data_IF_059120003351
#
_entry.id   IF_059120003351
#
_cell.length_a   1.000
_cell.length_b   1.000
_cell.length_c   1.000
_cell.angle_alpha   90.00
_cell.angle_beta   90.00
_cell.angle_gamma   90.00
#
_symmetry.space_group_name_H-M   'P 1'
#
loop_
_entity.id
_entity.type
_entity.pdbx_description
1 polymer ?
#
# COMPACT_ATOMS: atom_id res chain seq x y z
N UNK A 1 -25.50 7.88 13.91
CA UNK A 1 -24.89 7.17 12.61
C UNK A 1 -23.65 7.11 12.78
N UNK A 2 -22.78 6.34 12.53
CA UNK A 2 -21.06 6.70 12.07
C UNK A 2 -20.53 6.43 10.39
N UNK A 3 -20.58 7.07 10.64
CA UNK A 3 -19.62 7.83 9.09
C UNK A 3 -18.58 7.63 8.89
N UNK A 4 -17.96 6.97 8.03
CA UNK A 4 -16.41 6.80 7.76
C UNK A 4 -16.22 8.25 7.28
N UNK A 5 -14.49 8.43 7.69
CA UNK A 5 -14.09 9.84 7.27
C UNK A 5 -13.64 9.88 5.18
N UNK A 6 -13.75 10.69 4.97
CA UNK A 6 -14.03 11.01 3.00
C UNK A 6 -15.19 10.43 2.48
N UNK A 7 -16.77 10.52 2.88
CA UNK A 7 -17.40 10.11 2.72
C UNK A 7 -18.62 11.76 2.79
N UNK A 8 -19.08 11.82 1.48
CA UNK A 8 -20.21 13.04 1.30
C UNK A 8 -21.01 12.25 0.75
N UNK A 9 -21.93 11.45 0.78
CA UNK A 9 -23.25 10.74 0.08
C UNK A 9 -23.50 9.62 1.15
N UNK A 10 -24.64 9.45 1.29
CA UNK A 10 -25.38 8.13 2.40
C UNK A 10 -26.49 7.95 0.95
N UNK A 11 -26.83 6.73 1.05
CA UNK A 11 -28.39 6.22 0.45
C UNK A 11 -29.37 5.95 1.51
N UNK A 12 -30.55 6.22 1.69
CA UNK A 12 -31.28 5.98 2.39
C UNK A 12 -32.97 5.70 1.79
N UNK A 13 -33.46 4.48 1.86
CA UNK A 13 -34.43 3.70 1.16
C UNK A 13 -34.04 4.72 -0.44
N UNK A 14 -33.16 4.14 -1.50
CA UNK A 14 -32.99 4.55 -2.42
C UNK A 14 -32.68 5.78 -2.98
N UNK A 15 -32.93 6.86 -1.47
CA UNK A 15 -32.78 8.42 -2.26
C UNK A 15 -31.13 8.35 -1.60
N UNK A 16 -30.42 9.36 -2.89
CA UNK A 16 -28.97 9.99 -2.09
C UNK A 16 -29.39 10.99 -0.92
N UNK A 17 -28.90 11.12 -0.25
CA UNK A 17 -28.50 11.80 1.01
C UNK A 17 -27.13 12.70 1.05
N UNK A 18 -26.93 13.94 0.42
CA UNK A 18 -25.79 14.73 0.67
C UNK A 18 -25.41 15.28 2.07
N UNK A 19 -24.46 14.58 2.51
CA UNK A 19 -23.92 14.94 3.94
C UNK A 19 -23.28 16.40 4.03
N UNK A 20 -22.74 16.83 3.49
CA UNK A 20 -22.31 18.44 2.85
C UNK A 20 -22.97 19.42 3.13
N UNK A 21 -24.28 19.14 2.56
CA UNK A 21 -25.82 19.71 2.26
C UNK A 21 -27.18 19.24 3.41
N UNK A 22 -26.48 18.37 4.29
CA UNK A 22 -26.99 18.41 5.50
C UNK A 22 -26.33 18.95 7.03
N UNK A 23 -25.54 19.72 6.69
CA UNK A 23 -24.25 20.49 7.30
C UNK A 23 -23.55 19.24 8.33
N UNK A 24 -23.53 17.93 7.88
CA UNK A 24 -22.52 17.05 8.57
C UNK A 24 -21.30 16.83 7.87
N UNK A 25 -20.29 17.26 9.61
CA UNK A 25 -18.89 16.95 8.71
C UNK A 25 -18.16 15.71 9.18
N UNK A 26 -17.31 15.89 8.16
CA UNK A 26 -16.61 14.43 8.27
C UNK A 26 -15.93 13.66 9.04
N UNK A 27 -16.28 12.81 9.87
CA UNK A 27 -15.56 11.70 10.39
C UNK A 27 -17.43 11.75 11.22
N UNK A 28 -18.40 12.21 11.77
CA UNK A 28 -19.22 12.72 12.58
C UNK A 28 -20.43 12.06 12.91
N UNK A 29 -20.69 11.72 13.92
CA UNK A 29 -22.14 10.85 14.32
C UNK A 29 -23.42 11.83 13.65
N UNK A 30 -24.23 11.33 12.40
CA UNK A 30 -25.33 12.02 12.04
C UNK A 30 -26.05 11.33 12.95
N UNK A 31 -27.58 12.33 13.13
CA UNK A 31 -28.41 12.25 13.79
C UNK A 31 -29.62 12.39 12.46
N UNK A 32 -30.56 11.85 11.84
CA UNK A 32 -31.25 11.72 11.06
C UNK A 32 -32.99 11.63 12.09
N UNK A 33 -33.78 13.10 12.05
CA UNK A 33 -35.34 12.69 12.15
C UNK A 33 -35.98 11.71 11.16
N UNK A 34 -36.84 10.74 12.03
CA UNK A 34 -37.26 10.18 11.17
C UNK A 34 -39.04 9.85 11.45
N UNK A 35 -39.27 9.27 10.33
CA UNK A 35 -41.24 9.00 10.90
C UNK A 35 -40.91 7.19 11.23
N UNK A 36 -42.20 7.47 11.58
CA UNK A 36 -42.55 5.69 11.86
C UNK A 36 -42.23 4.92 10.52
N UNK A 37 -41.65 4.10 11.06
CA UNK A 37 -41.31 2.91 9.30
C UNK A 37 -39.73 2.25 9.35
N UNK A 38 -39.40 1.69 8.49
CA UNK A 38 -38.01 0.40 8.41
C UNK A 38 -37.44 1.64 7.02
N UNK A 39 -36.48 1.16 7.37
CA UNK A 39 -35.22 2.60 6.78
C UNK A 39 -33.92 1.49 6.21
N UNK A 40 -33.96 1.69 4.91
CA UNK A 40 -32.61 0.70 4.30
C UNK A 40 -31.51 1.75 4.58
N UNK A 41 -30.60 1.77 4.93
CA UNK A 41 -29.36 2.29 4.72
C UNK A 41 -28.55 1.82 4.19
N UNK A 42 -27.86 1.99 2.90
CA UNK A 42 -26.84 1.99 1.70
C UNK A 42 -25.57 2.35 2.58
N UNK A 43 -24.64 1.64 2.85
CA UNK A 43 -23.01 1.63 2.53
C UNK A 43 -22.88 3.22 1.51
N UNK A 44 -22.04 4.14 1.47
CA UNK A 44 -21.23 4.73 0.66
C UNK A 44 -20.78 3.79 -0.62
N UNK A 45 -20.97 4.23 -1.18
CA UNK A 45 -20.09 3.59 -2.92
C UNK A 45 -18.92 3.23 -2.35
N UNK A 46 -18.73 2.33 -2.46
CA UNK A 46 -17.11 1.24 -1.82
C UNK A 46 -16.33 1.93 -3.55
N UNK A 47 -14.97 1.58 -3.26
CA UNK A 47 -13.74 2.00 -4.67
C UNK A 47 -13.58 0.17 -4.82
N UNK A 48 -12.37 0.28 -5.60
CA UNK A 48 -11.67 -0.82 -5.95
C UNK A 48 -10.70 -1.37 -4.75
N UNK A 49 -10.60 -0.87 -3.68
CA UNK A 49 -9.88 -0.70 -2.84
C UNK A 49 -10.56 -1.10 -1.37
N UNK A 50 -11.45 -0.14 -1.16
CA UNK A 50 -12.20 -0.07 0.03
C UNK A 50 -13.58 -0.36 -0.15
N UNK A 51 -13.91 -1.07 0.77
CA UNK A 51 -15.44 -1.55 1.29
C UNK A 51 -16.01 -0.77 2.51
N UNK A 52 -17.58 -0.96 2.76
CA UNK A 52 -17.92 -0.04 3.74
C UNK A 52 -18.83 -0.68 4.39
N UNK A 53 -18.88 -2.47 4.26
CA UNK A 53 -19.69 -3.59 4.62
C UNK A 53 -21.12 -3.22 3.98
N UNK A 54 -21.96 -3.87 4.57
CA UNK A 54 -23.37 -4.24 3.93
C UNK A 54 -24.35 -3.37 4.56
N UNK A 55 -25.74 -3.12 3.84
CA UNK A 55 -26.91 -2.45 3.59
C UNK A 55 -27.12 -2.93 5.01
N UNK A 56 -27.97 -1.99 6.12
CA UNK A 56 -28.38 -2.00 7.49
C UNK A 56 -29.64 -1.24 7.51
N UNK A 57 -30.73 -2.67 8.47
CA UNK A 57 -32.41 -1.59 8.31
C UNK A 57 -32.18 -1.40 9.65
N UNK A 58 -32.90 -0.10 9.73
CA UNK A 58 -33.32 0.77 11.13
C UNK A 58 -34.85 0.28 11.28
N UNK A 59 -35.22 -0.19 12.39
CA UNK A 59 -36.85 -0.19 12.61
C UNK A 59 -37.31 1.52 13.26
N UNK A 60 -37.77 2.42 13.01
CA UNK A 60 -37.99 3.18 13.94
C UNK A 60 -39.92 3.17 13.96
N UNK A 61 -40.09 2.99 15.46
CA UNK A 61 -41.51 2.63 15.69
C UNK A 61 -41.99 4.09 17.00
N UNK A 62 -43.21 4.37 16.52
CA UNK A 62 -43.81 5.37 17.10
C UNK A 62 -43.89 5.71 18.51
N UNK A 63 -44.08 4.52 19.33
CA UNK A 63 -43.93 4.52 20.60
C UNK A 63 -42.32 4.33 21.19
N UNK A 64 -41.75 4.95 20.24
CA UNK A 64 -40.23 4.85 20.98
C UNK A 64 -39.39 2.80 20.95
N UNK A 65 -40.68 2.55 20.90
CA UNK A 65 -39.86 0.84 21.02
C UNK A 65 -38.67 0.30 19.93
N UNK A 66 -38.38 1.22 19.10
CA UNK A 66 -38.20 1.25 17.85
C UNK A 66 -36.39 0.58 17.91
N UNK A 67 -35.14 0.02 16.93
CA UNK A 67 -34.27 0.13 16.87
C UNK A 67 -33.35 1.37 17.36
N UNK A 68 -32.86 1.18 18.50
CA UNK A 68 -31.96 2.31 18.92
C UNK A 68 -30.48 1.89 18.17
N UNK A 69 -30.38 0.61 17.32
CA UNK A 69 -29.02 0.65 17.59
C UNK A 69 -28.23 1.57 16.07
N UNK A 70 -27.23 2.46 16.35
CA UNK A 70 -26.08 2.74 15.95
C UNK A 70 -26.07 2.41 14.37
N UNK A 71 -25.97 2.59 13.29
CA UNK A 71 -26.17 2.58 12.02
C UNK A 71 -24.45 2.94 11.66
N UNK A 72 -23.74 2.23 11.55
CA UNK A 72 -21.71 2.48 11.48
C UNK A 72 -21.59 1.51 10.63
N UNK A 73 -21.04 2.17 9.42
CA UNK A 73 -20.34 1.77 8.23
C UNK A 73 -18.42 1.67 8.51
N UNK A 74 -17.87 0.97 8.21
CA UNK A 74 -16.43 0.50 8.69
C UNK A 74 -15.63 0.34 7.25
N UNK A 75 -14.59 1.58 7.35
CA UNK A 75 -13.72 1.06 6.23
C UNK A 75 -12.57 -0.06 6.06
N UNK A 76 -12.89 -0.48 5.04
CA UNK A 76 -12.17 -2.04 5.62
C UNK A 76 -11.62 -2.25 3.72
N UNK A 77 -10.15 -2.53 3.86
CA UNK A 77 -9.86 -2.67 2.51
C UNK A 77 -9.95 -4.04 2.09
N UNK A 78 -10.14 -3.81 0.48
CA UNK A 78 -10.39 -4.97 -0.28
C UNK A 78 -9.47 -6.47 -0.43
N UNK A 79 -9.29 -6.90 -1.22
CA UNK A 79 -8.62 -8.45 -1.24
C UNK A 79 -7.52 -7.72 -2.37
N UNK A 80 -8.17 -6.71 -3.57
CA UNK A 80 -7.31 -6.17 -4.45
C UNK A 80 -6.17 -5.18 -3.95
N UNK A 81 -6.46 -4.54 -2.66
CA UNK A 81 -5.29 -4.04 -1.92
C UNK A 81 -3.80 -4.76 -1.85
N UNK A 82 -4.32 -6.02 -1.56
CA UNK A 82 -3.32 -6.72 -1.82
C UNK A 82 -2.72 -7.24 -2.75
N UNK A 83 -3.39 -7.71 -3.80
CA UNK A 83 -2.93 -8.16 -5.50
C UNK A 83 -2.36 -7.21 -5.91
N UNK A 84 -2.50 -6.15 -6.03
CA UNK A 84 -1.78 -4.87 -6.27
C UNK A 84 -1.11 -4.00 -5.73
N UNK A 85 -0.84 -4.33 -4.58
CA UNK A 85 0.45 -3.94 -3.78
C UNK A 85 1.73 -4.70 -4.01
N UNK A 86 1.14 -5.97 -4.31
CA UNK A 86 2.32 -6.62 -4.50
C UNK A 86 2.59 -7.11 -5.82
N UNK A 87 2.04 -6.60 -7.03
CA UNK A 87 2.12 -6.14 -8.39
C UNK A 87 3.35 -4.89 -8.04
N UNK A 88 2.46 -3.70 -7.60
CA UNK A 88 3.48 -2.75 -7.70
C UNK A 88 4.53 -2.73 -6.53
N UNK A 89 4.49 -3.76 -5.86
CA UNK A 89 6.26 -3.72 -5.03
C UNK A 89 7.25 -4.93 -5.87
N UNK A 90 6.53 -5.89 -6.93
CA UNK A 90 7.66 -6.62 -7.81
C UNK A 90 7.59 -5.67 -8.83
N UNK A 91 6.74 -4.72 -9.72
CA UNK A 91 7.24 -3.77 -10.63
C UNK A 91 8.61 -2.80 -10.10
N UNK A 92 7.94 -1.96 -8.65
CA UNK A 92 9.48 -1.53 -8.40
C UNK A 92 10.80 -2.02 -7.93
N UNK A 93 10.92 -3.48 -7.75
CA UNK A 93 11.91 -4.17 -7.41
C UNK A 93 12.52 -4.05 -9.27
N UNK A 94 12.13 -4.81 -10.11
CA UNK A 94 12.56 -4.77 -11.03
C UNK A 94 12.81 -3.44 -12.17
N UNK A 95 12.19 -2.30 -12.07
CA UNK A 95 12.53 -1.25 -11.94
C UNK A 95 13.59 -0.92 -11.75
N UNK A 96 13.67 -1.53 -10.43
CA UNK A 96 15.41 -1.01 -9.48
C UNK A 96 16.45 -1.96 -10.03
N UNK A 97 15.80 -3.35 -10.56
CA UNK A 97 17.30 -4.28 -11.40
C UNK A 97 17.92 -3.62 -12.47
N UNK A 98 16.56 -2.69 -13.22
CA UNK A 98 17.24 -1.86 -14.58
C UNK A 98 17.97 -1.04 -14.42
N UNK A 99 18.00 -0.79 -13.11
CA UNK A 99 19.03 0.33 -13.39
C UNK A 99 20.72 -0.21 -13.55
N UNK A 100 21.47 0.54 -13.58
CA UNK A 100 23.06 0.14 -13.95
C UNK A 100 23.66 0.60 -12.90
N UNK A 101 23.18 1.03 -11.89
CA UNK A 101 24.07 1.74 -10.55
C UNK A 101 24.32 0.12 -9.69
N UNK A 102 25.46 0.53 -8.58
CA UNK A 102 25.88 -0.19 -7.63
C UNK A 102 24.71 -0.43 -6.39
N UNK A 103 24.41 1.40 -6.32
CA UNK A 103 23.75 1.43 -5.11
C UNK A 103 22.65 2.48 -5.55
N UNK A 104 21.44 1.97 -6.72
CA UNK A 104 19.97 2.57 -7.14
C UNK A 104 19.69 3.19 -5.99
N UNK A 105 19.20 4.67 -6.53
CA UNK A 105 18.02 5.71 -5.22
C UNK A 105 17.01 4.87 -5.67
N UNK A 106 16.32 5.26 -4.16
CA UNK A 106 14.89 4.67 -4.13
C UNK A 106 14.67 3.18 -3.98
N UNK A 107 15.78 1.98 -3.91
CA UNK A 107 15.80 0.98 -4.18
C UNK A 107 15.76 -0.17 -2.73
N UNK A 108 14.72 -0.87 -2.47
CA UNK A 108 15.14 -2.24 -1.40
C UNK A 108 16.57 -2.89 -1.72
N UNK A 109 17.23 -2.32 -2.05
CA UNK A 109 18.33 -3.35 -2.36
C UNK A 109 19.75 -2.14 -2.73
N UNK A 110 20.69 -2.40 -2.70
CA UNK A 110 22.09 -1.95 -3.41
C UNK A 110 23.34 -2.62 -2.56
N UNK A 111 24.14 -1.79 -3.18
CA UNK A 111 25.82 -2.56 -2.88
C UNK A 111 26.97 -1.30 -2.59
N UNK A 112 27.27 -1.24 -1.34
CA UNK A 112 28.19 -0.33 -1.31
C UNK A 112 29.65 -1.02 -1.38
N UNK A 113 30.70 -0.34 -2.11
CA UNK A 113 32.29 -0.84 -1.69
C UNK A 113 32.74 -0.18 -0.75
N UNK A 114 34.19 -0.58 -0.20
CA UNK A 114 35.06 0.04 0.63
C UNK A 114 36.09 0.50 -0.20
N UNK A 115 36.60 -0.26 -1.59
CA UNK A 115 37.12 0.07 -2.31
C UNK A 115 36.95 1.47 -2.80
N UNK A 116 37.96 2.00 -3.77
CA UNK A 116 38.19 3.44 -4.40
C UNK A 116 36.61 2.71 -5.87
N UNK A 117 35.65 3.75 -6.12
CA UNK A 117 34.44 3.57 -6.99
C UNK A 117 35.07 2.69 -8.44
N UNK A 118 36.33 3.55 -8.79
CA UNK A 118 36.95 3.26 -10.19
C UNK A 118 37.81 1.78 -10.16
N UNK A 119 37.83 1.23 -9.02
CA UNK A 119 37.90 -0.47 -9.45
C UNK A 119 36.80 -1.48 -9.70
N UNK A 120 35.44 -0.79 -9.83
CA UNK A 120 34.09 -1.47 -10.28
C UNK A 120 33.96 -0.33 -11.46
N UNK A 121 32.54 -1.53 -11.88
CA UNK A 121 32.28 -1.67 -13.40
C UNK A 121 31.03 -2.58 -13.79
N UNK A 122 30.25 -1.79 -14.05
CA UNK A 122 29.43 -2.53 -15.47
C UNK A 122 28.29 -3.51 -14.53
N UNK A 123 27.54 -2.48 -13.21
CA UNK A 123 26.77 -3.83 -12.45
C UNK A 123 25.47 -3.85 -12.84
N UNK A 124 24.95 -5.14 -12.90
CA UNK A 124 23.70 -5.72 -13.85
C UNK A 124 23.02 -6.43 -12.60
N UNK A 125 22.16 -5.92 -11.94
CA UNK A 125 21.17 -6.54 -11.51
C UNK A 125 20.20 -7.39 -11.80
N UNK A 126 19.73 -8.69 -10.96
CA UNK A 126 19.05 -9.93 -11.78
C UNK A 126 18.48 -10.31 -9.99
N UNK A 127 16.85 -10.23 -10.85
CA UNK A 127 15.90 -10.82 -9.64
C UNK A 127 15.75 -12.43 -9.92
N UNK A 128 16.53 -12.86 -8.44
CA UNK A 128 16.58 -14.43 -8.40
C UNK A 128 15.34 -14.86 -7.87
N UNK A 129 14.47 -14.12 -6.87
CA UNK A 129 13.55 -14.44 -6.15
C UNK A 129 12.79 -13.21 -6.11
N UNK A 130 11.37 -13.12 -5.88
CA UNK A 130 10.84 -12.06 -5.16
C UNK A 130 10.37 -12.20 -3.59
N UNK A 131 10.07 -11.31 -3.15
CA UNK A 131 9.51 -11.81 -1.60
C UNK A 131 8.03 -12.09 -1.34
N UNK A 132 8.16 -12.94 -0.14
CA UNK A 132 6.54 -12.82 -0.20
C UNK A 132 5.57 -11.84 1.13
N UNK A 133 4.98 -11.50 0.65
CA UNK A 133 4.32 -10.37 1.79
C UNK A 133 2.81 -10.74 3.05
N UNK A 134 3.03 -9.84 3.51
CA UNK A 134 1.38 -9.70 4.35
C UNK A 134 1.28 -8.17 4.08
N UNK A 135 -0.18 -7.89 4.08
CA UNK A 135 -0.46 -7.09 4.57
C UNK A 135 -1.45 -6.79 5.84
N UNK A 136 -0.85 -5.84 5.98
CA UNK A 136 -1.31 -5.77 7.86
C UNK A 136 -1.66 -4.27 8.25
N UNK A 137 -3.07 -4.56 8.51
CA UNK A 137 -3.70 -3.01 9.11
C UNK A 137 -3.46 -2.69 10.39
N UNK A 138 -3.26 -1.31 10.72
CA UNK A 138 -2.48 -0.94 11.58
C UNK A 138 -3.12 0.33 12.15
N UNK A 139 -4.11 0.27 13.34
CA UNK A 139 -4.77 1.94 13.61
C UNK A 139 -5.26 2.97 12.42
N UNK A 140 -5.75 2.19 10.99
CA UNK A 140 -6.38 2.56 9.99
C UNK A 140 -5.37 3.21 8.93
N UNK A 141 -3.98 2.36 8.69
CA UNK A 141 -2.93 2.52 7.96
C UNK A 141 -2.91 1.31 7.57
N UNK A 142 -2.75 1.00 6.29
CA UNK A 142 -2.27 -0.25 5.67
C UNK A 142 -1.16 0.07 5.52
N UNK A 143 0.02 -1.53 5.68
CA UNK A 143 1.30 -1.75 5.26
C UNK A 143 1.64 -2.90 4.40
N UNK A 144 2.42 -2.73 3.62
CA UNK A 144 3.42 -4.04 2.61
C UNK A 144 4.34 -4.51 3.81
N UNK A 145 4.06 -5.79 4.08
CA UNK A 145 5.75 -6.20 4.73
C UNK A 145 5.94 -7.49 3.91
N UNK A 146 7.51 -7.65 4.14
CA UNK A 146 8.07 -8.97 3.70
C UNK A 146 7.69 -10.02 4.83
N UNK A 147 7.20 -11.37 4.17
CA UNK A 147 7.25 -12.44 5.24
C UNK A 147 8.77 -12.76 5.19
N UNK A 148 8.71 -13.35 3.68
CA UNK A 148 10.11 -13.95 3.50
C UNK A 148 10.73 -12.91 2.31
N UNK A 149 11.57 -13.33 2.62
CA UNK A 149 13.03 -11.99 1.86
C UNK A 149 13.00 -12.51 0.63
N UNK A 150 13.17 -11.37 -0.47
CA UNK A 150 13.00 -11.50 -1.88
C UNK A 150 15.05 -11.72 -1.84
N UNK A 151 15.47 -12.33 -3.04
CA UNK A 151 17.03 -12.38 -3.62
C UNK A 151 17.59 -11.61 -4.72
N UNK A 152 18.21 -11.13 -4.69
CA UNK A 152 19.07 -10.32 -6.11
C UNK A 152 20.35 -10.32 -6.19
N UNK A 153 20.86 -10.77 -7.34
CA UNK A 153 22.61 -11.24 -7.32
C UNK A 153 22.75 -9.66 -8.54
N UNK A 154 23.79 -8.72 -7.81
CA UNK A 154 24.54 -7.95 -8.30
C UNK A 154 25.86 -8.92 -9.31
N UNK A 155 25.86 -8.64 -10.41
CA UNK A 155 27.24 -9.20 -10.99
C UNK A 155 27.89 -7.94 -11.50
N UNK A 156 29.09 -7.99 -11.32
CA UNK A 156 29.75 -6.85 -12.00
C UNK A 156 31.19 -6.88 -12.29
N UNK A 157 32.12 -6.06 -12.71
CA UNK A 157 33.55 -6.31 -12.97
C UNK A 157 34.63 -5.84 -12.03
N UNK A 158 35.48 -6.24 -11.16
CA UNK A 158 36.19 -5.87 -10.61
C UNK A 158 37.56 -6.28 -10.66
N UNK A 159 38.69 -4.92 -10.73
CA UNK A 159 39.83 -4.68 -11.04
C UNK A 159 41.05 -4.79 -10.17
N UNK A 160 41.48 -6.60 -9.96
CA UNK A 160 42.58 -6.79 -9.48
C UNK A 160 44.07 -6.13 -9.10
N UNK A 161 44.29 -5.69 -10.19
CA UNK A 161 45.71 -4.79 -10.42
C UNK A 161 45.45 -3.62 -9.03
N UNK A 162 46.37 -3.74 -8.30
CA UNK A 162 46.38 -2.92 -7.44
C UNK A 162 47.78 -1.27 -7.71
N UNK A 163 48.17 -1.90 -8.69
CA UNK A 163 49.19 -0.87 -9.18
C UNK A 163 48.89 -0.18 -10.27
N UNK A 164 48.57 1.61 -9.39
CA UNK A 164 47.95 2.15 -10.91
C UNK A 164 48.72 2.83 -12.48
N UNK A 165 50.53 1.95 -12.07
CA UNK A 165 50.85 2.19 -13.15
C UNK A 165 51.01 0.97 -14.16
N UNK A 166 50.29 -0.10 -14.00
CA UNK A 166 50.00 -1.09 -14.75
C UNK A 166 48.33 -1.17 -15.27
N UNK A 167 48.17 -1.89 -16.92
CA UNK A 167 47.05 -1.91 -16.95
C UNK A 167 45.97 -2.61 -16.13
N UNK A 168 44.79 -2.19 -15.77
CA UNK A 168 43.79 -3.01 -15.11
C UNK A 168 43.63 -4.68 -15.52
N UNK A 169 43.31 -5.37 -14.27
CA UNK A 169 43.13 -6.81 -14.67
C UNK A 169 41.67 -7.08 -14.27
N UNK A 170 40.47 -6.96 -14.95
CA UNK A 170 39.42 -7.10 -14.83
C UNK A 170 38.74 -8.46 -14.87
N UNK A 171 38.19 -8.64 -13.64
CA UNK A 171 37.41 -9.99 -13.10
C UNK A 171 36.37 -9.90 -13.09
N UNK A 172 35.48 -11.08 -13.46
CA UNK A 172 34.18 -11.11 -13.07
C UNK A 172 33.58 -11.36 -11.73
N UNK A 173 32.56 -10.69 -10.94
CA UNK A 173 32.36 -10.99 -9.44
C UNK A 173 30.84 -11.35 -9.50
N UNK A 174 30.43 -11.79 -8.87
CA UNK A 174 29.03 -11.48 -8.58
C UNK A 174 28.71 -11.61 -6.80
N UNK A 175 27.65 -10.77 -6.30
CA UNK A 175 27.09 -10.49 -5.33
C UNK A 175 25.68 -11.10 -5.14
N UNK A 176 25.49 -11.37 -3.80
CA UNK A 176 23.86 -11.23 -3.45
C UNK A 176 23.20 -10.85 -2.47
N UNK A 177 22.50 -10.18 -2.46
CA UNK A 177 21.48 -9.47 -1.69
C UNK A 177 20.45 -9.51 -1.38
N UNK A 178 19.64 -9.30 0.10
CA UNK A 178 18.67 -10.00 0.63
C UNK A 178 17.72 -8.81 0.23
N UNK A 179 16.15 -8.30 -0.39
CA UNK A 179 15.52 -7.70 -0.52
C UNK A 179 14.25 -7.86 0.82
N UNK A 180 14.09 -7.10 1.62
CA UNK A 180 13.37 -6.81 1.87
C UNK A 180 13.11 -5.49 2.82
N UNK A 181 11.99 -5.34 3.16
CA UNK A 181 11.03 -4.24 3.51
C UNK A 181 9.94 -3.90 4.00
N UNK A 182 9.35 -3.07 4.55
CA UNK A 182 8.01 -2.57 5.04
C UNK A 182 7.74 -1.24 4.76
N UNK A 183 6.53 -1.15 3.90
CA UNK A 183 6.20 0.07 2.73
C UNK A 183 4.65 0.42 3.11
N UNK A 184 4.19 2.08 4.05
CA UNK A 184 2.83 2.07 3.82
C UNK A 184 2.43 1.89 2.23
N UNK A 185 1.32 1.87 2.29
CA UNK A 185 -0.16 1.51 1.32
C UNK A 185 -0.37 2.70 1.21
N UNK A 186 -0.50 3.84 0.07
CA UNK A 186 -0.91 4.45 0.36
C UNK A 186 -2.24 4.75 -0.57
N UNK A 187 -3.25 5.15 -0.31
CA UNK A 187 -4.55 4.85 -1.23
C UNK A 187 -5.37 5.78 -1.60
N UNK A 188 -5.23 6.55 -2.58
CA UNK A 188 -6.67 8.02 -3.04
C UNK A 188 -7.36 7.50 -3.83
N UNK A 189 -8.89 7.12 -3.52
CA UNK A 189 -9.16 6.36 -4.32
C UNK A 189 -9.27 5.35 -4.99
N UNK A 190 -9.02 5.19 -6.02
CA UNK A 190 -8.51 3.88 -6.89
C UNK A 190 -7.10 3.82 -7.41
N UNK A 191 -5.95 4.80 -6.58
CA UNK A 191 -5.03 4.80 -6.85
C UNK A 191 -4.26 3.68 -5.48
N UNK A 192 -3.44 3.46 -5.76
CA UNK A 192 -2.42 2.84 -4.67
C UNK A 192 -0.92 3.08 -5.14
N UNK A 193 -0.24 3.42 -4.01
CA UNK A 193 1.19 3.65 -4.22
C UNK A 193 1.82 2.95 -3.08
N UNK A 194 3.10 2.72 -3.38
CA UNK A 194 4.13 2.55 -2.31
C UNK A 194 5.35 3.38 -2.50
N UNK A 195 6.21 3.94 -1.34
CA UNK A 195 7.05 4.02 -1.40
C UNK A 195 8.51 2.84 -0.51
N UNK A 196 9.38 2.25 -1.42
CA UNK A 196 10.28 1.57 -1.04
C UNK A 196 11.86 1.51 -0.58
N UNK A 197 11.68 3.24 -0.32
CA UNK A 197 12.95 4.22 -0.43
C UNK A 197 12.95 4.17 1.23
N UNK A 198 14.90 3.62 1.86
CA UNK A 198 14.64 3.94 3.42
C UNK A 198 14.72 2.69 3.98
N UNK A 199 13.91 1.82 4.12
CA UNK A 199 13.36 0.21 4.49
C UNK A 199 15.10 -0.54 4.91
N UNK A 200 15.19 -0.25 6.15
CA UNK A 200 16.25 -0.95 6.58
C UNK A 200 16.30 -1.81 7.88
#
# INVERSE_FOLDING_TARGET
>A
MDVPAGVTELTVNDTPLDLDEAGISDGENVSLVALPGDYVIAPPPGGKYMSYGAEQTVEVRADGSGDTTAVSFTAEPTDAVRDDAIAAANAAIDACAAKAEFDPEDCPFGSSFYDDDDDYRNPVWTVESYPTYAVEDTWGSVYLSTEDPGEVTLTYEYNTEWDDEEPADWESQDTTETVYFSAPIVLEGDRLSLDLSGTW
#
